data_IF_914194629736
#
_entry.id   IF_914194629736
#
_cell.length_a   1.000
_cell.length_b   1.000
_cell.length_c   1.000
_cell.angle_alpha   90.00
_cell.angle_beta   90.00
_cell.angle_gamma   90.00
#
_symmetry.space_group_name_H-M   'P 1'
#
loop_
_entity.id
_entity.type
_entity.pdbx_description
1 polymer ?
#
# COMPACT_ATOMS: atom_id res chain seq x y z
N UNK A 1 22.67 -30.61 -66.08
CA UNK A 1 23.18 -29.77 -65.32
C UNK A 1 22.75 -29.12 -63.88
N UNK A 2 23.54 -29.70 -63.03
CA UNK A 2 22.75 -29.84 -61.24
C UNK A 2 23.24 -28.86 -60.40
N UNK A 3 22.51 -27.88 -60.44
CA UNK A 3 23.04 -26.60 -60.14
C UNK A 3 22.94 -26.31 -58.06
N UNK A 4 24.03 -26.76 -57.82
CA UNK A 4 23.89 -27.24 -56.23
C UNK A 4 24.19 -25.50 -55.44
N UNK A 5 22.96 -25.18 -54.60
CA UNK A 5 22.97 -23.88 -54.07
C UNK A 5 23.93 -23.86 -53.13
N UNK A 6 24.83 -22.64 -52.88
CA UNK A 6 25.81 -22.58 -52.06
C UNK A 6 25.53 -22.50 -50.17
N UNK A 7 25.89 -23.60 -49.51
CA UNK A 7 25.96 -23.67 -48.02
C UNK A 7 25.83 -22.30 -47.32
N UNK A 8 26.64 -21.42 -47.85
CA UNK A 8 27.09 -20.04 -47.07
C UNK A 8 25.74 -19.27 -46.71
N UNK A 9 24.78 -19.28 -47.98
CA UNK A 9 23.56 -18.47 -47.32
C UNK A 9 23.07 -18.90 -46.22
N UNK A 10 22.62 -20.34 -46.21
CA UNK A 10 21.79 -21.09 -45.04
C UNK A 10 22.53 -20.52 -43.12
N UNK A 11 24.14 -20.46 -43.50
CA UNK A 11 24.59 -20.10 -42.31
C UNK A 11 24.37 -18.56 -41.75
N UNK A 12 24.32 -17.80 -42.74
CA UNK A 12 23.95 -16.08 -42.48
C UNK A 12 22.38 -15.72 -41.69
N UNK A 13 21.64 -16.92 -42.31
CA UNK A 13 20.07 -16.97 -41.88
C UNK A 13 20.10 -17.32 -40.67
N UNK A 14 20.90 -18.17 -39.93
CA UNK A 14 20.89 -18.90 -38.83
C UNK A 14 21.60 -17.69 -37.96
N UNK A 15 22.69 -17.02 -38.32
CA UNK A 15 23.20 -16.10 -37.16
C UNK A 15 22.37 -14.58 -36.81
N UNK A 16 21.81 -14.43 -37.97
CA UNK A 16 21.07 -13.28 -37.87
C UNK A 16 19.54 -13.88 -36.66
N UNK A 17 19.07 -14.78 -36.41
CA UNK A 17 17.63 -15.04 -35.25
C UNK A 17 18.33 -14.87 -33.99
N UNK A 18 19.40 -15.24 -33.92
CA UNK A 18 20.24 -15.33 -32.14
C UNK A 18 20.20 -13.84 -31.74
N UNK A 19 19.89 -12.81 -32.58
CA UNK A 19 20.16 -11.46 -31.20
C UNK A 19 18.99 -10.83 -31.10
N UNK A 20 18.32 -11.68 -31.10
CA UNK A 20 16.88 -11.31 -30.12
C UNK A 20 17.40 -11.11 -28.55
N UNK A 21 18.80 -10.57 -28.13
CA UNK A 21 18.79 -10.15 -26.81
C UNK A 21 17.50 -9.09 -26.28
N UNK A 22 17.03 -9.99 -25.72
CA UNK A 22 16.03 -9.28 -24.82
C UNK A 22 16.47 -7.80 -24.00
N UNK A 23 16.30 -6.72 -24.53
CA UNK A 23 16.85 -5.34 -24.29
C UNK A 23 16.61 -5.39 -22.65
N UNK A 24 18.13 -5.15 -21.94
CA UNK A 24 17.60 -4.80 -20.61
C UNK A 24 16.30 -4.33 -20.28
N UNK A 25 15.36 -4.69 -19.35
CA UNK A 25 14.12 -4.44 -18.75
C UNK A 25 14.46 -2.66 -18.31
N UNK A 26 14.17 -1.92 -19.03
CA UNK A 26 14.56 -0.26 -18.57
C UNK A 26 13.47 -0.17 -17.90
N UNK A 27 13.69 0.46 -16.49
CA UNK A 27 12.80 0.77 -15.73
C UNK A 27 13.01 2.52 -15.99
N UNK A 28 11.21 3.25 -16.40
CA UNK A 28 11.63 4.83 -16.21
C UNK A 28 11.39 5.33 -14.71
N UNK A 29 12.50 5.71 -14.18
CA UNK A 29 12.36 6.79 -13.18
C UNK A 29 12.18 7.96 -13.32
N UNK A 30 11.05 8.70 -12.62
CA UNK A 30 10.18 10.28 -12.78
C UNK A 30 10.08 10.81 -11.92
N UNK A 31 10.01 12.08 -11.28
CA UNK A 31 8.96 12.51 -10.36
C UNK A 31 7.36 12.65 -10.76
N UNK A 32 6.68 12.51 -10.03
CA UNK A 32 5.26 12.15 -10.21
C UNK A 32 4.33 12.80 -9.04
N UNK A 33 4.27 13.81 -9.18
CA UNK A 33 3.50 14.39 -7.72
C UNK A 33 2.65 15.09 -8.04
N UNK A 34 1.38 15.16 -6.88
CA UNK A 34 0.33 15.37 -6.61
C UNK A 34 -0.14 16.38 -6.33
N UNK A 35 -1.02 17.92 -6.66
CA UNK A 35 -1.69 18.49 -5.96
C UNK A 35 -2.79 18.36 -5.74
N UNK A 36 -2.98 18.68 -4.62
CA UNK A 36 -4.14 18.04 -3.67
C UNK A 36 -5.48 19.38 -3.49
N UNK A 37 -4.71 20.42 -4.08
CA UNK A 37 -5.42 22.11 -3.67
C UNK A 37 -4.93 22.77 -2.46
N UNK A 38 -4.74 21.49 -1.52
CA UNK A 38 -3.94 22.19 -0.03
C UNK A 38 -2.62 21.81 0.30
N UNK A 39 -2.04 21.79 -0.96
CA UNK A 39 -0.33 21.64 -1.23
C UNK A 39 0.03 20.49 -1.69
N UNK A 40 0.85 20.48 -2.03
CA UNK A 40 1.74 19.42 -3.21
C UNK A 40 2.13 18.36 -2.80
N UNK A 41 2.14 17.16 -2.63
CA UNK A 41 2.51 15.79 -2.74
C UNK A 41 3.91 15.38 -3.39
N UNK A 42 4.80 15.47 -3.06
CA UNK A 42 5.91 14.82 -3.73
C UNK A 42 5.98 13.64 -3.95
N UNK A 43 5.96 12.42 -5.26
CA UNK A 43 5.90 10.95 -5.34
C UNK A 43 7.29 10.97 -6.23
N UNK A 44 7.48 9.64 -6.56
CA UNK A 44 8.28 9.00 -7.94
C UNK A 44 7.35 8.17 -8.45
N UNK A 45 7.58 8.04 -9.56
CA UNK A 45 7.24 6.69 -10.40
C UNK A 45 8.37 6.21 -10.67
N UNK A 46 8.21 4.49 -10.65
CA UNK A 46 8.90 3.54 -11.18
C UNK A 46 7.89 3.22 -12.37
N UNK A 47 8.32 3.36 -13.57
CA UNK A 47 7.54 2.29 -14.77
C UNK A 47 8.64 1.46 -15.30
N UNK A 48 7.99 -0.06 -15.60
CA UNK A 48 9.16 -0.83 -16.46
C UNK A 48 8.02 -0.67 -17.85
N UNK A 49 9.21 -0.86 -18.65
CA UNK A 49 8.85 -1.22 -20.13
C UNK A 49 8.39 -2.43 -20.25
N UNK A 50 6.86 -2.13 -20.61
CA UNK A 50 5.73 -3.06 -21.38
C UNK A 50 5.33 -2.62 -22.35
N UNK A 51 4.54 -3.74 -23.43
CA UNK A 51 4.20 -3.77 -24.28
C UNK A 51 2.73 -3.14 -24.34
N UNK A 52 1.92 -3.45 -22.89
CA UNK A 52 0.69 -3.90 -21.80
C UNK A 52 0.51 -2.42 -21.23
N UNK A 53 -0.48 -2.23 -20.88
CA UNK A 53 0.07 -1.08 -19.75
C UNK A 53 0.12 -1.94 -18.08
N UNK A 54 1.07 -1.85 -17.43
CA UNK A 54 1.14 -2.56 -16.20
C UNK A 54 0.07 -1.97 -15.25
N UNK A 55 -0.19 -3.22 -14.02
CA UNK A 55 -0.59 -2.69 -12.71
C UNK A 55 0.42 -1.85 -12.52
N UNK A 56 -0.14 -0.91 -11.58
CA UNK A 56 0.26 0.34 -10.44
C UNK A 56 -0.02 -0.02 -9.20
N UNK A 57 0.72 0.04 -8.55
CA UNK A 57 0.79 -0.08 -6.87
C UNK A 57 1.08 1.26 -6.20
N UNK A 58 0.45 1.85 -5.65
CA UNK A 58 0.58 3.12 -4.48
C UNK A 58 1.15 2.40 -3.13
N UNK A 59 2.05 2.59 -2.89
CA UNK A 59 2.94 2.35 -1.99
C UNK A 59 2.73 3.49 -0.75
N UNK A 60 1.85 2.78 0.68
CA UNK A 60 1.93 4.05 1.59
C UNK A 60 2.71 3.47 2.52
N UNK A 61 3.88 4.79 2.83
CA UNK A 61 4.46 4.35 4.25
C UNK A 61 4.19 4.16 5.42
N UNK A 62 4.89 3.89 6.05
CA UNK A 62 4.45 3.43 7.80
C UNK A 62 4.50 4.95 8.68
N UNK A 63 4.50 5.13 9.99
CA UNK A 63 4.43 6.16 11.21
C UNK A 63 5.37 6.65 11.12
N UNK A 64 5.31 8.22 11.21
CA UNK A 64 6.10 9.08 11.67
C UNK A 64 6.33 9.88 9.98
N UNK A 65 7.88 10.66 10.45
CA UNK A 65 8.34 11.52 9.08
C UNK A 65 8.71 10.57 8.17
N UNK A 66 8.44 9.13 7.93
CA UNK A 66 9.03 7.96 6.85
C UNK A 66 8.74 8.49 5.32
N UNK A 67 9.85 9.15 4.80
CA UNK A 67 9.79 9.08 3.36
C UNK A 67 9.08 8.17 2.01
N UNK A 68 9.04 9.02 1.04
CA UNK A 68 8.69 8.19 -0.06
C UNK A 68 9.67 6.84 -0.18
N UNK A 69 10.92 6.79 0.45
CA UNK A 69 12.10 5.63 0.24
C UNK A 69 12.15 4.65 1.30
N UNK A 70 11.12 4.96 2.53
CA UNK A 70 11.27 4.12 3.94
C UNK A 70 12.21 4.59 4.67
N UNK A 71 13.17 6.23 4.32
CA UNK A 71 13.99 6.30 5.64
C UNK A 71 13.30 7.50 6.90
N UNK A 72 13.42 6.70 7.84
CA UNK A 72 13.24 7.94 8.73
C UNK A 72 14.18 8.47 10.00
N UNK A 73 14.12 9.76 10.26
CA UNK A 73 15.23 10.56 10.73
C UNK A 73 15.41 9.68 12.31
N UNK A 74 14.37 9.27 13.18
CA UNK A 74 14.45 8.21 13.87
C UNK A 74 14.62 6.63 13.81
N UNK A 75 14.38 6.03 12.64
CA UNK A 75 13.99 4.96 12.09
C UNK A 75 15.23 4.15 11.76
N UNK A 76 16.04 4.76 10.99
CA UNK A 76 17.18 4.84 10.17
C UNK A 76 16.83 5.04 8.71
N UNK A 77 18.49 5.10 7.84
CA UNK A 77 18.42 5.19 6.23
C UNK A 77 18.73 3.99 5.96
N UNK A 78 17.48 3.07 5.41
CA UNK A 78 16.97 1.63 4.82
C UNK A 78 16.68 1.59 3.32
N UNK A 79 16.13 2.52 3.43
CA UNK A 79 15.21 2.39 1.96
C UNK A 79 14.76 1.57 1.32
N UNK A 80 13.67 0.96 2.16
CA UNK A 80 13.08 -0.50 2.05
C UNK A 80 12.01 -0.36 0.99
N UNK A 81 11.33 0.58 0.85
CA UNK A 81 10.13 1.13 -0.09
C UNK A 81 10.36 1.81 -1.52
N UNK A 82 11.70 2.07 -1.62
CA UNK A 82 12.40 2.30 -3.03
C UNK A 82 12.75 0.92 -3.18
N UNK A 83 13.64 -0.05 -2.63
CA UNK A 83 13.91 -1.42 -3.16
C UNK A 83 12.65 -2.09 -3.67
N UNK A 84 11.73 -2.03 -2.48
CA UNK A 84 10.93 -2.80 -2.77
C UNK A 84 10.32 -2.57 -4.67
N UNK A 85 10.01 -1.41 -4.52
CA UNK A 85 9.72 -0.60 -6.01
C UNK A 85 10.30 -1.26 -7.15
N UNK A 86 11.74 -0.98 -6.95
CA UNK A 86 12.64 -1.56 -8.23
C UNK A 86 12.29 -2.96 -8.17
N UNK A 87 12.30 -3.85 -7.07
CA UNK A 87 12.05 -5.51 -7.07
C UNK A 87 10.77 -5.56 -7.97
N UNK A 88 9.96 -4.27 -8.25
CA UNK A 88 8.44 -4.94 -8.50
C UNK A 88 8.61 -4.50 -9.77
N UNK A 89 9.31 -3.40 -10.03
CA UNK A 89 9.18 -2.99 -11.54
C UNK A 89 10.19 -3.74 -12.47
N UNK A 90 11.37 -5.04 -11.79
CA UNK A 90 11.87 -5.97 -12.44
C UNK A 90 10.83 -7.15 -12.85
N UNK A 91 9.79 -7.03 -11.89
CA UNK A 91 8.78 -8.03 -12.08
C UNK A 91 7.64 -7.48 -13.35
N UNK A 92 7.52 -6.30 -13.88
CA UNK A 92 6.85 -5.85 -14.67
C UNK A 92 5.56 -5.05 -13.77
N UNK A 93 5.99 -4.57 -12.76
CA UNK A 93 4.85 -3.83 -12.24
C UNK A 93 5.26 -2.67 -11.81
N UNK A 94 4.44 -1.47 -12.26
CA UNK A 94 4.46 -0.34 -11.68
C UNK A 94 4.36 0.55 -10.58
N UNK A 95 5.08 1.51 -10.04
CA UNK A 95 4.91 1.70 -8.51
C UNK A 95 4.97 3.49 -8.51
N UNK A 96 3.98 3.94 -7.61
CA UNK A 96 4.44 5.21 -7.15
C UNK A 96 4.21 5.15 -5.68
N UNK A 97 5.41 5.82 -5.29
CA UNK A 97 5.83 6.25 -3.97
C UNK A 97 5.78 7.53 -3.31
N UNK A 98 5.28 8.25 -2.35
CA UNK A 98 5.17 9.86 -2.34
C UNK A 98 6.07 10.25 -0.55
N UNK A 99 6.42 11.19 -0.46
CA UNK A 99 6.13 11.85 0.45
C UNK A 99 5.05 11.79 1.11
N UNK A 100 4.69 11.59 2.64
CA UNK A 100 3.70 11.95 3.39
C UNK A 100 3.54 13.69 3.37
N UNK A 101 2.48 13.66 3.47
CA UNK A 101 2.21 15.66 3.73
C UNK A 101 2.63 15.96 5.26
N UNK A 102 3.80 16.76 4.93
CA UNK A 102 4.25 17.11 6.17
C UNK A 102 5.48 16.68 6.67
N UNK A 103 6.09 15.75 5.23
CA UNK A 103 7.20 14.82 4.94
C UNK A 103 7.86 15.06 3.91
N UNK A 104 9.49 15.55 4.44
CA UNK A 104 10.23 15.13 3.42
C UNK A 104 9.89 16.28 2.57
N UNK A 105 10.19 16.24 0.73
CA UNK A 105 9.60 17.37 -0.16
C UNK A 105 8.84 17.31 0.00
N UNK A 106 7.50 16.94 0.92
CA UNK A 106 5.91 17.55 1.15
C UNK A 106 5.88 18.09 2.03
N UNK A 107 6.96 18.47 3.17
CA UNK A 107 7.06 19.02 4.10
C UNK A 107 6.01 20.82 3.96
N UNK A 108 6.14 21.57 3.00
CA UNK A 108 5.13 22.28 2.91
C UNK A 108 3.40 22.50 2.86
N UNK A 109 3.15 20.96 2.28
CA UNK A 109 2.06 21.03 2.33
C UNK A 109 1.09 20.23 3.47
N UNK A 110 2.13 20.75 4.62
CA UNK A 110 1.26 21.05 6.21
C UNK A 110 2.23 21.49 7.42
N UNK A 111 2.01 23.05 6.75
CA UNK A 111 2.89 24.11 7.55
C UNK A 111 3.28 23.61 9.13
N UNK A 112 1.80 23.35 9.61
CA UNK A 112 1.75 23.00 11.34
C UNK A 112 1.52 21.51 10.91
N UNK A 113 2.53 20.93 12.44
CA UNK A 113 1.82 19.39 12.31
C UNK A 113 0.61 19.16 12.91
N UNK A 114 0.10 20.30 14.06
CA UNK A 114 -1.24 19.72 14.18
C UNK A 114 -2.09 19.95 13.44
N UNK A 115 -1.98 20.05 12.58
CA UNK A 115 -3.44 20.06 11.39
C UNK A 115 -3.44 18.55 10.66
N UNK A 116 -2.58 17.21 11.17
CA UNK A 116 -2.30 16.44 10.54
C UNK A 116 -3.26 15.66 11.54
N UNK A 117 -3.97 15.03 10.46
CA UNK A 117 -5.43 13.46 11.08
C UNK A 117 -4.78 12.44 9.80
N UNK A 118 -5.26 10.90 10.54
CA UNK A 118 -5.25 9.70 9.86
C UNK A 118 -6.17 10.04 8.69
N UNK A 119 -7.66 10.69 9.29
CA UNK A 119 -8.34 11.29 8.06
C UNK A 119 -7.99 12.14 6.87
N UNK A 120 -6.80 13.08 7.20
CA UNK A 120 -6.20 13.97 5.73
C UNK A 120 -5.40 12.99 5.14
N UNK A 121 -4.46 11.70 5.65
CA UNK A 121 -4.03 11.20 5.00
C UNK A 121 -4.49 9.77 4.38
N UNK A 122 -5.91 9.42 4.54
CA UNK A 122 -7.11 8.67 3.95
C UNK A 122 -7.13 9.67 2.83
N UNK A 123 -7.38 10.56 2.95
CA UNK A 123 -7.53 11.62 1.49
C UNK A 123 -6.87 11.87 1.15
N UNK A 124 -5.04 12.07 1.07
CA UNK A 124 -4.40 11.87 0.28
C UNK A 124 -4.08 10.60 -0.52
N UNK A 125 -4.57 9.30 0.31
CA UNK A 125 -4.30 8.04 -0.52
C UNK A 125 -5.46 8.23 -1.78
N UNK A 126 -6.54 8.59 -1.58
CA UNK A 126 -7.97 8.69 -2.24
C UNK A 126 -7.29 9.92 -3.30
N UNK A 127 -7.38 10.76 -2.96
CA UNK A 127 -6.63 11.73 -4.08
C UNK A 127 -5.34 11.06 -4.93
N UNK A 128 -3.85 10.40 -4.61
CA UNK A 128 -3.15 9.59 -5.17
C UNK A 128 -4.05 8.67 -6.13
N UNK A 129 -5.26 7.76 -5.57
CA UNK A 129 -5.73 6.73 -6.17
C UNK A 129 -6.45 7.55 -7.01
N UNK A 130 -7.55 8.55 -7.00
CA UNK A 130 -8.10 8.66 -8.70
C UNK A 130 -7.38 9.19 -9.50
N UNK A 131 -5.58 10.07 -9.21
CA UNK A 131 -4.88 10.34 -10.18
C UNK A 131 -4.20 9.28 -10.97
N UNK A 132 -4.07 8.01 -10.08
CA UNK A 132 -3.28 7.05 -10.83
C UNK A 132 -4.78 5.87 -11.43
N UNK A 133 -5.85 5.87 -11.40
CA UNK A 133 -6.77 5.21 -12.23
C UNK A 133 -7.13 5.89 -13.43
N UNK A 134 -6.69 7.41 -13.20
CA UNK A 134 -7.31 8.04 -14.95
C UNK A 134 -5.76 7.90 -15.48
N UNK A 135 -4.86 7.45 -15.23
CA UNK A 135 -3.29 7.79 -15.67
C UNK A 135 -3.18 5.99 -17.29
N UNK A 136 -3.66 6.51 -18.46
CA UNK A 136 -3.62 5.37 -19.30
C UNK A 136 -2.66 4.34 -19.22
N UNK A 137 -1.72 4.97 -18.59
CA UNK A 137 -0.25 3.72 -18.53
C UNK A 137 -0.55 3.08 -17.50
N UNK A 138 -1.80 2.58 -17.02
CA UNK A 138 -1.85 1.55 -15.83
C UNK A 138 -3.19 0.93 -16.41
N UNK A 139 -2.90 -0.50 -15.83
CA UNK A 139 -4.08 -1.50 -16.27
C UNK A 139 -5.10 -1.33 -15.13
N UNK A 140 -4.38 -1.42 -13.86
CA UNK A 140 -4.85 -1.87 -12.51
C UNK A 140 -4.68 -0.93 -11.31
N UNK A 141 -5.36 -0.59 -9.98
CA UNK A 141 -5.38 -0.21 -9.08
C UNK A 141 -4.48 -1.06 -8.20
N UNK A 142 -3.22 -1.23 -7.10
CA UNK A 142 -3.17 -1.66 -6.25
C UNK A 142 -2.61 -0.76 -4.92
N UNK A 143 -3.26 -1.17 -3.63
CA UNK A 143 -2.78 -0.24 -2.70
C UNK A 143 -1.80 -1.38 -2.00
N UNK A 144 -0.77 -0.71 -1.52
CA UNK A 144 0.29 -1.41 -0.66
C UNK A 144 0.51 -0.44 0.48
N UNK A 145 0.13 -1.09 1.70
CA UNK A 145 0.47 -0.23 3.20
C UNK A 145 1.70 -0.80 3.98
N UNK A 146 2.17 -0.06 4.12
CA UNK A 146 3.95 -0.41 5.03
C UNK A 146 3.35 -0.21 6.81
N UNK A 147 3.14 -1.09 7.68
CA UNK A 147 2.96 -0.61 9.04
C UNK A 147 2.03 0.11 9.18
N UNK A 148 1.62 1.47 9.62
CA UNK A 148 0.48 2.52 9.78
C UNK A 148 0.10 2.65 8.51
N UNK A 149 0.46 2.65 7.19
CA UNK A 149 0.39 2.54 6.34
C UNK A 149 -0.74 1.69 5.52
N UNK A 150 -0.83 0.31 6.75
CA UNK A 150 -1.73 -0.34 6.25
C UNK A 150 -2.87 -0.53 6.64
N UNK A 151 -2.98 0.37 8.00
CA UNK A 151 -4.28 1.03 8.36
C UNK A 151 -4.51 2.20 7.18
N UNK A 152 -3.88 3.22 7.15
CA UNK A 152 -4.10 4.08 6.47
C UNK A 152 -4.60 3.56 5.22
N UNK A 153 -4.37 3.00 4.22
CA UNK A 153 -4.71 2.12 2.88
C UNK A 153 -6.18 1.49 3.44
N UNK A 154 -6.37 0.68 4.09
CA UNK A 154 -7.76 0.19 4.81
C UNK A 154 -8.38 1.13 4.82
N UNK A 155 -8.50 2.14 5.57
CA UNK A 155 -9.18 3.08 5.59
C UNK A 155 -9.57 3.98 4.51
N UNK A 156 -8.46 3.83 3.44
CA UNK A 156 -8.49 4.41 2.22
C UNK A 156 -9.76 3.66 1.26
N UNK A 157 -8.86 2.73 1.03
CA UNK A 157 -9.98 1.63 0.04
C UNK A 157 -11.04 1.61 -0.25
N UNK A 158 -12.06 1.05 0.61
CA UNK A 158 -13.55 1.24 0.42
C UNK A 158 -14.04 2.76 -0.36
N UNK A 159 -13.05 3.89 -0.53
CA UNK A 159 -12.97 5.20 -1.02
C UNK A 159 -12.33 5.46 -2.40
N UNK A 160 -11.71 4.34 -2.69
CA UNK A 160 -10.64 4.17 -4.14
C UNK A 160 -11.11 3.36 -5.13
N UNK A 161 -10.64 3.54 -6.46
CA UNK A 161 -10.93 2.55 -7.22
C UNK A 161 -9.47 1.04 -7.33
N UNK A 162 -8.94 1.23 -6.36
CA UNK A 162 -8.22 0.08 -6.06
C UNK A 162 -9.14 -1.09 -6.33
N UNK A 163 -8.53 -2.07 -6.53
CA UNK A 163 -8.89 -3.93 -6.87
C UNK A 163 -8.54 -4.85 -6.09
N UNK A 164 -7.06 -4.14 -5.34
CA UNK A 164 -6.40 -4.86 -4.64
C UNK A 164 -5.56 -4.30 -3.20
N UNK A 165 -5.51 -4.74 -2.14
CA UNK A 165 -4.91 -3.84 -0.98
C UNK A 165 -3.66 -5.32 -0.50
N UNK A 166 -2.84 -4.84 -0.21
CA UNK A 166 -1.77 -5.69 0.42
C UNK A 166 -1.25 -4.93 1.75
N UNK A 167 -1.39 -5.53 3.11
CA UNK A 167 -0.90 -5.36 3.97
C UNK A 167 0.65 -5.73 4.58
N UNK A 168 1.81 -5.44 4.84
CA UNK A 168 3.22 -5.65 5.17
C UNK A 168 3.00 -5.07 6.09
N UNK A 169 3.45 -5.53 7.10
CA UNK A 169 3.87 -5.59 8.76
C UNK A 169 2.80 -4.65 9.28
N UNK A 170 1.42 -4.71 9.50
CA UNK A 170 0.71 -4.27 9.55
C UNK A 170 -0.21 -4.28 11.12
N UNK A 171 -0.42 -3.61 11.43
CA UNK A 171 -1.18 -3.50 13.08
C UNK A 171 -2.36 -4.34 13.08
N UNK A 172 -2.71 -5.30 13.60
CA UNK A 172 -4.00 -5.95 13.78
C UNK A 172 -4.69 -5.56 15.15
N UNK A 173 -3.90 -4.84 15.85
CA UNK A 173 -4.38 -3.96 17.37
C UNK A 173 -4.25 -2.61 17.60
N UNK A 174 -5.20 -1.73 18.00
CA UNK A 174 -5.58 -0.29 18.27
C UNK A 174 -4.24 0.11 18.57
N UNK A 175 -3.77 1.52 18.11
CA UNK A 175 -2.17 1.73 18.17
C UNK A 175 -1.82 2.39 19.65
N UNK A 176 -2.46 2.40 20.15
CA UNK A 176 -2.59 3.12 21.35
C UNK A 176 -1.89 1.94 22.36
N UNK A 177 -2.68 0.07 22.16
CA UNK A 177 -1.76 -0.15 22.58
C UNK A 177 -0.40 -1.00 22.46
N UNK A 178 -0.52 -0.73 20.72
CA UNK A 178 0.86 -1.36 20.24
C UNK A 178 1.84 -0.32 20.99
N UNK A 179 1.84 1.12 21.34
CA UNK A 179 2.27 1.77 21.59
C UNK A 179 2.92 1.38 22.93
N UNK A 180 1.68 1.07 23.67
CA UNK A 180 2.26 0.87 25.37
C UNK A 180 3.00 -0.50 25.47
N UNK A 181 2.74 -1.34 24.28
CA UNK A 181 3.61 -2.95 24.76
C UNK A 181 4.66 -2.15 24.13
N UNK A 182 5.46 -1.48 22.98
CA UNK A 182 6.70 -0.76 22.57
C UNK A 182 7.38 -0.21 23.29
N UNK A 183 6.31 0.57 24.67
CA UNK A 183 6.93 1.39 25.40
C UNK A 183 7.28 0.53 26.88
N UNK A 184 6.81 -0.34 27.06
CA UNK A 184 7.06 -1.18 28.27
C UNK A 184 8.36 -1.95 28.69
N UNK A 185 9.11 -2.56 27.44
CA UNK A 185 9.91 -3.18 27.17
C UNK A 185 11.16 -2.24 27.42
N UNK A 186 10.76 -0.35 27.24
CA UNK A 186 11.79 0.42 26.82
C UNK A 186 11.82 1.52 28.15
N UNK A 187 10.97 1.72 28.87
CA UNK A 187 10.98 2.61 29.75
C UNK A 187 11.14 2.44 31.17
N UNK A 188 11.61 2.97 32.26
CA UNK A 188 11.86 2.53 33.57
C UNK A 188 9.81 2.70 34.02
N UNK A 189 10.05 1.97 35.10
CA UNK A 189 8.77 1.63 35.87
C UNK A 189 7.56 3.13 36.12
N UNK A 190 8.53 4.28 36.44
CA UNK A 190 7.87 5.74 36.60
C UNK A 190 7.58 6.18 35.47
N UNK A 191 8.36 5.94 34.46
CA UNK A 191 8.66 7.03 33.17
C UNK A 191 6.96 6.22 32.44
N UNK A 192 7.11 4.54 32.52
CA UNK A 192 6.17 3.96 31.85
C UNK A 192 4.90 4.22 31.89
N UNK A 193 4.57 4.61 33.74
CA UNK A 193 3.32 5.26 34.22
C UNK A 193 2.91 6.46 33.74
N UNK A 194 3.88 7.53 33.50
CA UNK A 194 3.67 8.65 32.69
C UNK A 194 3.14 8.43 30.94
N UNK A 195 3.79 7.53 30.98
CA UNK A 195 3.48 7.27 29.91
C UNK A 195 1.88 6.82 29.54
N UNK A 196 1.56 5.79 30.15
CA UNK A 196 0.34 5.50 30.07
C UNK A 196 -0.62 6.83 30.54
N UNK A 197 -0.43 7.24 31.83
CA UNK A 197 -1.19 8.26 32.06
C UNK A 197 -1.56 9.37 30.55
N UNK A 198 -0.20 9.67 29.93
CA UNK A 198 -0.74 10.45 28.38
C UNK A 198 -1.80 9.92 27.57
N UNK A 199 -1.46 8.57 27.11
CA UNK A 199 -1.77 7.53 25.88
C UNK A 199 -3.43 7.64 26.73
N UNK A 200 -3.64 7.43 27.91
CA UNK A 200 -4.81 7.56 28.73
C UNK A 200 -5.67 8.58 28.12
N UNK A 201 -4.92 10.02 28.62
CA UNK A 201 -5.92 11.32 28.02
C UNK A 201 -5.99 11.23 26.60
N UNK A 202 -4.84 11.10 25.81
CA UNK A 202 -5.22 10.71 24.54
C UNK A 202 -6.32 9.79 23.83
N UNK A 203 -6.40 9.18 24.07
CA UNK A 203 -7.29 7.72 24.15
C UNK A 203 -8.55 8.34 24.27
N UNK A 204 -8.58 9.27 25.20
CA UNK A 204 -10.08 10.13 25.33
C UNK A 204 -10.44 11.02 24.58
N UNK A 205 -9.43 11.65 23.82
CA UNK A 205 -9.77 12.80 23.27
C UNK A 205 -9.40 14.28 23.59
N UNK A 206 -8.19 13.97 24.52
CA UNK A 206 -7.60 15.30 25.55
C UNK A 206 -6.18 15.10 25.26
N UNK A 207 -5.75 16.61 25.00
CA UNK A 207 -4.48 16.74 25.05
C UNK A 207 -3.69 17.16 26.45
N UNK A 208 -2.59 16.96 26.24
CA UNK A 208 -1.58 16.93 27.44
C UNK A 208 -0.64 17.78 27.22
N UNK A 209 -0.10 19.15 28.12
CA UNK A 209 0.88 19.90 27.67
C UNK A 209 2.32 19.46 28.44
N UNK A 210 2.10 18.89 29.86
CA UNK A 210 3.26 18.08 30.56
C UNK A 210 3.44 17.00 30.17
N UNK A 211 4.36 16.65 29.45
CA UNK A 211 5.12 15.75 28.56
C UNK A 211 7.05 15.69 29.22
N UNK A 212 6.95 14.36 29.52
CA UNK A 212 8.23 14.15 30.13
C UNK A 212 9.18 13.94 28.96
N UNK A 213 10.47 14.49 28.94
CA UNK A 213 11.73 15.07 28.03
C UNK A 213 11.93 13.89 27.46
N UNK A 214 11.55 12.39 27.95
CA UNK A 214 12.09 11.60 27.65
C UNK A 214 10.79 10.84 25.61
N UNK A 215 9.73 11.22 26.56
CA UNK A 215 8.93 11.26 25.53
C UNK A 215 8.04 12.05 24.82
N UNK A 216 8.91 12.76 24.77
CA UNK A 216 8.70 14.64 24.06
C UNK A 216 8.57 14.08 21.85
N UNK A 217 9.94 13.50 21.77
CA UNK A 217 9.90 13.32 20.28
C UNK A 217 8.63 11.99 19.83
N UNK A 218 8.10 11.39 20.91
CA UNK A 218 6.90 10.79 20.56
C UNK A 218 5.25 11.33 20.87
N UNK A 219 5.57 11.81 22.02
CA UNK A 219 3.72 12.73 22.60
C UNK A 219 3.74 13.84 22.39
N UNK A 220 4.97 14.84 22.36
CA UNK A 220 4.69 16.14 21.72
C UNK A 220 3.24 16.66 21.56
N UNK A 221 3.10 18.13 22.64
CA UNK A 221 1.60 18.68 22.05
C UNK A 221 1.40 18.75 20.47
N UNK A 222 2.30 19.12 19.65
CA UNK A 222 1.98 18.72 18.31
C UNK A 222 1.41 17.80 17.40
N UNK A 223 1.74 16.86 17.98
CA UNK A 223 1.51 15.27 17.42
C UNK A 223 0.17 14.65 17.93
N UNK A 224 0.27 15.39 18.91
CA UNK A 224 -1.05 14.78 20.12
C UNK A 224 -2.59 14.93 19.09
N UNK A 225 -3.14 16.03 18.44
CA UNK A 225 -4.13 15.66 17.61
C UNK A 225 -4.05 14.76 16.60
N UNK A 226 -2.74 14.14 15.92
CA UNK A 226 -2.74 13.07 14.78
C UNK A 226 -2.90 12.28 16.16
N UNK A 227 -2.33 11.39 17.00
CA UNK A 227 -2.50 10.40 17.83
C UNK A 227 -3.77 10.43 18.23
N UNK A 228 -4.30 11.08 18.61
CA UNK A 228 -6.15 11.03 19.24
C UNK A 228 -6.92 10.76 17.85
N UNK A 229 -6.39 11.21 16.73
CA UNK A 229 -7.06 10.45 15.48
C UNK A 229 -6.71 9.11 14.99
N UNK A 230 -5.83 8.75 15.54
CA UNK A 230 -4.89 7.61 14.80
C UNK A 230 -5.73 6.24 16.18
N UNK A 231 -5.84 7.08 17.74
CA UNK A 231 -6.60 6.26 18.48
C UNK A 231 -7.91 5.66 18.52
N UNK A 232 -8.81 6.32 18.02
CA UNK A 232 -9.81 6.43 17.22
C UNK A 232 -9.64 5.01 16.72
N UNK A 233 -8.93 4.42 15.60
CA UNK A 233 -9.21 3.63 14.84
C UNK A 233 -8.70 1.93 15.20
N UNK A 234 -9.84 1.39 14.76
CA UNK A 234 -9.20 0.25 14.74
C UNK A 234 -8.82 -0.53 13.74
N UNK A 235 -7.61 -1.18 13.37
CA UNK A 235 -6.88 -2.15 12.12
C UNK A 235 -7.74 -3.18 11.72
N UNK A 236 -7.75 -3.81 13.34
CA UNK A 236 -8.52 -5.02 12.17
C UNK A 236 -9.91 -4.53 11.71
N UNK A 237 -10.48 -3.76 12.52
CA UNK A 237 -12.25 -3.54 12.07
C UNK A 237 -11.95 -3.16 10.81
N UNK A 238 -11.32 -1.94 10.18
CA UNK A 238 -11.36 -1.08 9.13
C UNK A 238 -10.66 -2.84 8.08
N UNK A 239 -9.59 -3.21 7.93
CA UNK A 239 -9.22 -4.43 7.45
C UNK A 239 -10.33 -5.05 7.23
N UNK A 240 -11.05 -5.71 7.64
CA UNK A 240 -12.30 -6.90 7.87
C UNK A 240 -13.63 -6.07 7.22
N UNK A 241 -13.88 -5.14 7.34
CA UNK A 241 -14.64 -4.25 6.09
C UNK A 241 -14.35 -4.37 4.60
N UNK A 242 -12.95 -4.56 4.26
CA UNK A 242 -12.39 -4.60 3.00
C UNK A 242 -13.26 -5.70 2.23
N UNK A 243 -13.80 -5.55 0.89
CA UNK A 243 -14.54 -6.11 -0.22
C UNK A 243 -13.47 -6.91 -1.25
N UNK A 244 -12.33 -6.07 -1.55
CA UNK A 244 -11.60 -5.85 -2.32
C UNK A 244 -10.63 -7.47 -1.80
N UNK A 245 -9.82 -8.42 -2.67
CA UNK A 245 -8.92 -9.40 -1.89
C UNK A 245 -7.66 -9.10 -1.70
N UNK A 246 -7.20 -9.71 -0.73
CA UNK A 246 -6.44 -9.20 -0.03
C UNK A 246 -5.37 -10.18 0.71
N UNK A 247 -3.96 -9.39 0.76
CA UNK A 247 -2.74 -10.08 1.20
C UNK A 247 -2.50 -9.25 2.10
N UNK A 248 -1.59 -10.42 3.42
CA UNK A 248 -1.10 -10.28 4.46
C UNK A 248 0.14 -10.59 4.52
N UNK A 249 0.97 -9.62 4.53
CA UNK A 249 2.53 -10.20 4.76
C UNK A 249 3.61 -9.60 5.65
N UNK A 250 3.68 -10.73 6.72
CA UNK A 250 4.32 -10.46 7.68
C UNK A 250 5.57 -11.10 8.38
N UNK A 251 6.51 -10.69 8.97
CA UNK A 251 8.20 -11.32 9.19
C UNK A 251 8.10 -12.00 10.85
N UNK A 252 8.57 -12.95 11.41
CA UNK A 252 8.58 -13.40 12.13
C UNK A 252 9.36 -12.90 13.02
N UNK A 253 10.52 -12.28 12.48
CA UNK A 253 11.31 -11.42 13.37
C UNK A 253 11.13 -10.09 13.20
N UNK A 254 9.85 -9.64 13.14
CA UNK A 254 9.40 -7.87 13.00
C UNK A 254 8.97 -7.73 14.87
N UNK A 255 10.09 -7.36 15.73
CA UNK A 255 9.98 -6.25 16.29
C UNK A 255 9.02 -4.91 17.35
N UNK A 256 9.01 -4.67 15.79
CA UNK A 256 7.63 -3.52 15.94
C UNK A 256 6.11 -4.29 16.29
N UNK A 257 5.77 -5.00 15.14
CA UNK A 257 4.31 -5.47 14.82
C UNK A 257 4.61 -7.39 15.35
N UNK A 258 4.18 -8.05 15.85
CA UNK A 258 4.04 -9.47 15.87
C UNK A 258 3.58 -10.05 15.04
N UNK A 259 3.39 -11.72 14.57
CA UNK A 259 2.90 -12.67 14.30
C UNK A 259 1.23 -12.45 14.59
N UNK A 260 1.16 -12.28 15.79
CA UNK A 260 -0.44 -12.07 16.15
C UNK A 260 -1.17 -10.61 16.05
N UNK A 261 -0.59 -9.98 15.24
CA UNK A 261 -1.24 -8.81 14.71
C UNK A 261 -1.47 -8.96 12.77
N UNK A 262 -0.66 -9.85 12.81
CA UNK A 262 -1.24 -10.65 11.14
C UNK A 262 -2.46 -11.46 11.25
N UNK A 263 -2.31 -12.06 12.06
CA UNK A 263 -3.14 -13.07 12.53
C UNK A 263 -4.68 -12.58 12.97
N UNK A 264 -4.67 -11.22 13.49
CA UNK A 264 -6.10 -10.69 14.15
C UNK A 264 -6.82 -9.89 12.71
N UNK A 265 -5.89 -9.59 11.68
CA UNK A 265 -6.25 -9.22 10.42
C UNK A 265 -6.89 -10.16 9.81
N UNK A 266 -6.01 -11.57 10.17
CA UNK A 266 -6.86 -12.81 8.82
C UNK A 266 -8.13 -13.08 9.68
N UNK A 267 -8.17 -13.19 11.02
CA UNK A 267 -9.30 -13.27 11.30
C UNK A 267 -10.60 -12.42 11.46
N UNK A 268 -10.15 -10.94 10.97
CA UNK A 268 -11.07 -9.97 10.80
C UNK A 268 -11.68 -9.61 9.40
N UNK A 269 -10.74 -11.08 8.51
CA UNK A 269 -11.01 -11.00 6.75
C UNK A 269 -10.69 -12.30 6.46
N UNK A 270 -11.22 -13.46 6.87
CA UNK A 270 -10.65 -14.84 6.99
C UNK A 270 -10.69 -15.30 5.18
N UNK A 271 -10.90 -14.91 4.20
CA UNK A 271 -10.57 -14.94 2.76
C UNK A 271 -9.07 -14.17 2.65
N UNK A 272 -8.46 -13.14 3.35
CA UNK A 272 -7.12 -13.09 3.22
C UNK A 272 -6.08 -14.08 3.06
N UNK A 273 -5.39 -13.98 2.13
CA UNK A 273 -3.86 -14.34 2.12
C UNK A 273 -3.08 -14.53 2.72
N UNK A 274 -2.40 -15.12 3.65
CA UNK A 274 -1.72 -14.30 5.00
C UNK A 274 0.19 -15.32 4.25
N UNK A 275 0.68 -14.82 4.74
CA UNK A 275 2.14 -15.12 4.57
C UNK A 275 3.08 -14.71 5.56
N UNK A 276 3.50 -15.81 6.62
CA UNK A 276 4.49 -15.20 7.35
C UNK A 276 5.93 -15.59 6.75
N UNK A 277 6.77 -15.04 6.75
CA UNK A 277 7.92 -14.93 6.38
C UNK A 277 9.11 -15.13 7.44
N UNK A 278 9.78 -16.07 7.68
CA UNK A 278 10.88 -16.13 8.46
C UNK A 278 12.16 -15.68 8.46
N UNK A 279 12.15 -15.30 9.59
CA UNK A 279 13.73 -14.55 9.77
C UNK A 279 13.36 -12.81 9.18
N UNK A 280 12.60 -12.28 8.65
CA UNK A 280 12.11 -10.88 7.94
C UNK A 280 11.54 -10.34 9.27
N UNK A 281 12.52 -8.97 9.30
CA UNK A 281 12.43 -7.92 10.15
C UNK A 281 11.24 -6.95 9.73
N UNK A 282 10.81 -6.17 10.04
CA UNK A 282 10.10 -4.72 10.57
C UNK A 282 10.29 -3.98 8.90
N UNK A 283 11.71 -3.82 8.67
CA UNK A 283 12.17 -3.39 7.36
C UNK A 283 12.32 -4.06 6.15
N UNK A 284 11.70 -5.08 6.23
CA UNK A 284 11.92 -6.07 5.08
C UNK A 284 12.47 -6.91 5.03
N UNK A 285 13.59 -6.66 5.83
CA UNK A 285 14.99 -7.41 5.50
C UNK A 285 15.27 -9.21 6.74
N UNK A 286 16.22 -9.82 5.99
CA UNK A 286 16.35 -10.80 6.75
C UNK A 286 17.15 -10.69 7.89
N UNK A 287 17.02 -10.59 9.08
CA UNK A 287 17.86 -10.36 10.18
C UNK A 287 17.78 -11.48 11.54
N UNK A 288 18.77 -11.34 12.35
CA UNK A 288 18.29 -12.19 13.47
C UNK A 288 16.91 -11.60 14.40
N UNK A 289 16.48 -11.97 15.52
CA UNK A 289 15.41 -11.42 15.83
C UNK A 289 15.33 -10.47 17.02
N UNK A 290 17.26 -10.45 17.40
CA UNK A 290 17.47 -9.89 18.50
C UNK A 290 19.09 -9.24 18.19
N UNK A 291 19.75 -8.69 18.84
CA UNK A 291 21.20 -8.31 18.93
C UNK A 291 21.22 -6.94 18.05
N UNK A 292 22.83 -6.61 17.71
CA UNK A 292 23.01 -5.61 17.02
C UNK A 292 22.93 -5.87 15.45
N UNK A 293 22.96 -6.83 15.24
CA UNK A 293 22.99 -6.94 13.65
C UNK A 293 21.10 -6.53 13.36
N UNK A 294 20.37 -6.94 13.71
CA UNK A 294 19.09 -6.71 13.64
C UNK A 294 19.06 -5.11 13.72
N UNK A 295 19.35 -3.94 14.59
CA UNK A 295 19.40 -2.70 14.35
C UNK A 295 20.28 -1.83 13.43
N UNK A 296 21.63 -2.80 13.14
CA UNK A 296 22.82 -2.31 12.25
C UNK A 296 21.80 -2.51 10.89
N UNK A 297 20.42 -3.46 10.68
CA UNK A 297 19.82 -3.56 9.04
C UNK A 297 19.22 -2.46 9.01
N UNK A 298 18.71 -1.29 10.19
CA UNK A 298 17.86 -0.07 10.24
C UNK A 298 18.53 1.04 9.49
N UNK A 299 20.14 1.15 9.63
CA UNK A 299 21.45 1.77 9.13
C UNK A 299 21.99 1.24 7.79
N UNK A 300 21.17 0.36 6.95
CA UNK A 300 21.94 -0.22 6.05
C UNK A 300 21.16 -0.70 4.54
N UNK A 301 20.93 0.71 3.71
CA UNK A 301 20.48 0.99 2.78
C UNK A 301 20.57 -0.41 1.40
N UNK A 302 21.82 -1.02 1.37
CA UNK A 302 22.44 -2.04 1.02
C UNK A 302 21.83 -3.30 0.65
N UNK A 303 21.24 -3.74 2.14
CA UNK A 303 20.59 -5.08 2.77
C UNK A 303 19.41 -5.69 1.91
N UNK A 304 19.82 -6.59 1.19
CA UNK A 304 18.66 -6.92 -0.06
C UNK A 304 17.43 -7.14 0.64
N UNK A 305 16.26 -6.96 0.07
CA UNK A 305 14.61 -7.32 0.61
C UNK A 305 14.58 -8.77 0.75
N UNK A 306 14.09 -9.28 1.37
CA UNK A 306 13.63 -10.49 1.88
C UNK A 306 13.10 -11.06 0.45
N UNK A 307 13.81 -11.75 0.07
CA UNK A 307 13.02 -12.93 -1.08
C UNK A 307 11.20 -13.42 -1.02
N UNK A 308 11.05 -13.68 -0.10
CA UNK A 308 9.84 -14.42 -0.15
C UNK A 308 8.73 -12.89 -0.20
N UNK A 309 9.12 -12.05 0.29
CA UNK A 309 8.35 -10.57 0.33
C UNK A 309 7.76 -10.36 -1.02
N UNK A 310 9.03 -10.15 -1.92
CA UNK A 310 8.69 -9.60 -3.32
C UNK A 310 8.36 -11.14 -4.32
N UNK A 311 8.87 -12.17 -4.21
CA UNK A 311 7.38 -13.48 -4.48
C UNK A 311 6.28 -13.26 -4.61
N UNK A 312 5.72 -12.98 -2.82
CA UNK A 312 4.54 -13.05 -2.27
C UNK A 312 3.94 -12.06 -3.29
N UNK A 313 4.39 -11.26 -3.18
CA UNK A 313 3.56 -9.56 -3.37
C UNK A 313 3.45 -9.64 -4.82
N UNK A 314 4.46 -10.09 -5.75
CA UNK A 314 4.38 -9.92 -7.01
C UNK A 314 3.36 -11.10 -7.59
N UNK A 315 3.26 -11.53 -7.35
CA UNK A 315 2.50 -13.02 -7.59
C UNK A 315 1.10 -12.94 -7.18
N UNK A 316 0.75 -12.15 -6.04
CA UNK A 316 -1.08 -11.82 -5.10
C UNK A 316 -1.15 -11.21 -6.69
N UNK A 317 -0.49 -9.67 -6.95
CA UNK A 317 -0.49 -8.80 -8.01
C UNK A 317 -0.69 -9.83 -9.60
N UNK A 318 -0.08 -10.29 -9.94
CA UNK A 318 0.30 -10.63 -11.25
C UNK A 318 -1.00 -11.83 -11.69
N UNK A 319 -1.32 -12.87 -10.38
CA UNK A 319 -2.49 -13.56 -10.41
C UNK A 319 -3.90 -13.00 -10.65
N UNK A 320 -3.94 -11.49 -10.08
CA UNK A 320 -5.37 -11.03 -10.39
C UNK A 320 -5.35 -10.12 -11.62
N UNK A 321 -4.30 -9.82 -12.45
CA UNK A 321 -4.35 -9.37 -13.63
C UNK A 321 -4.49 -10.95 -14.83
N UNK A 322 -4.44 -11.73 -14.39
CA UNK A 322 -4.34 -12.96 -14.91
C UNK A 322 -5.99 -13.81 -15.39
N UNK A 323 -6.43 -13.83 -14.09
CA UNK A 323 -8.10 -13.95 -13.81
C UNK A 323 -9.18 -12.29 -14.49
N UNK A 324 -8.88 -11.53 -14.18
CA UNK A 324 -9.05 -10.78 -15.16
C UNK A 324 -9.25 -10.46 -16.70
N UNK A 325 -7.85 -10.92 -17.48
CA UNK A 325 -7.73 -11.34 -19.16
C UNK A 325 -8.69 -12.45 -18.90
N UNK A 326 -8.57 -13.43 -18.39
CA UNK A 326 -9.74 -14.65 -18.51
C UNK A 326 -11.31 -14.14 -18.45
N UNK A 327 -11.47 -13.08 -17.53
CA UNK A 327 -13.14 -13.25 -17.37
C UNK A 327 -13.48 -11.98 -18.58
N UNK A 328 -12.14 -11.18 -18.82
CA UNK A 328 -13.08 -10.09 -20.38
C UNK A 328 -13.97 -11.09 -21.36
N UNK A 329 -13.17 -12.47 -22.07
CA UNK A 329 -14.03 -12.87 -23.50
C UNK A 329 -15.58 -13.45 -22.78
N UNK A 330 -15.68 -13.95 -21.57
CA UNK A 330 -16.99 -14.09 -21.11
C UNK A 330 -18.13 -12.63 -20.88
N UNK A 331 -17.73 -11.41 -20.65
CA UNK A 331 -18.75 -10.98 -20.99
C UNK A 331 -18.95 -10.17 -22.16
N UNK A 332 -17.96 -10.60 -22.95
CA UNK A 332 -18.16 -9.75 -24.63
C UNK A 332 -18.96 -11.20 -25.07
N UNK A 333 -19.65 -12.05 -24.60
CA UNK A 333 -20.53 -13.22 -25.31
C UNK A 333 -21.69 -12.96 -25.00
N UNK A 334 -22.16 -12.29 -23.70
CA UNK A 334 -23.20 -12.38 -23.61
C UNK A 334 -23.94 -11.47 -24.05
N UNK A 335 -24.70 -11.81 -24.79
CA UNK A 335 -26.48 -11.26 -26.02
C UNK A 335 -26.51 -9.83 -24.95
N UNK A 336 -26.46 -8.67 -25.33
CA UNK A 336 -27.49 -7.37 -25.40
C UNK A 336 -28.96 -8.02 -24.42
N UNK A 337 -29.27 -7.19 -23.33
CA UNK A 337 -30.37 -7.44 -22.84
C UNK A 337 -31.68 -7.23 -24.13
N UNK A 338 -32.55 -8.04 -24.79
CA UNK A 338 -33.16 -7.80 -25.69
C UNK A 338 -34.55 -6.83 -24.90
N UNK A 339 -34.77 -5.95 -25.06
CA UNK A 339 -35.46 -4.71 -24.98
C UNK A 339 -36.75 -5.29 -25.28
N UNK A 340 -37.84 -5.62 -24.43
CA UNK A 340 -39.64 -6.06 -24.52
C UNK A 340 -39.88 -4.85 -24.83
N UNK A 341 -40.40 -5.06 -26.05
CA UNK A 341 -41.21 -4.21 -26.61
C UNK A 341 -42.45 -4.24 -25.59
N UNK A 342 -42.70 -3.20 -24.97
CA UNK A 342 -44.13 -2.71 -24.31
C UNK A 342 -44.88 -2.83 -25.36
N UNK A 343 -45.93 -3.90 -25.78
CA UNK A 343 -47.50 -3.42 -26.36
C UNK A 343 -48.15 -2.30 -25.73
N UNK A 344 -48.81 -1.00 -26.60
CA UNK A 344 -49.64 -0.45 -25.59
C UNK A 344 -51.12 -0.92 -25.30
N UNK A 345 -51.46 -1.13 -24.27
CA UNK A 345 -52.39 -1.38 -24.09
C UNK A 345 -53.72 -0.04 -24.16
N UNK A 346 -54.24 -0.33 -25.10
CA UNK A 346 -55.58 0.01 -25.63
C UNK A 346 -56.59 0.48 -24.53
N UNK A 347 -57.06 1.47 -23.95
CA UNK A 347 -58.21 2.28 -22.95
C UNK A 347 -59.31 1.83 -23.71
N UNK A 348 -60.06 1.14 -23.23
CA UNK A 348 -61.98 0.36 -23.66
C UNK A 348 -62.29 1.70 -22.41
N UNK A 349 -62.77 2.66 -23.28
CA UNK A 349 -63.62 3.59 -22.34
C UNK A 349 -65.18 2.84 -21.80
N UNK A 350 -65.77 3.29 -21.06
CA UNK A 350 -67.37 3.00 -20.14
C UNK A 350 -67.33 4.40 -19.30
N UNK A 351 -68.75 5.06 -20.16
CA UNK A 351 -69.29 6.46 -19.49
C UNK A 351 -70.48 5.02 -18.86
N UNK A 352 -71.00 6.20 -17.75
CA UNK A 352 -72.14 5.90 -17.05
C UNK A 352 -72.02 6.79 -15.90
N UNK A 353 -72.74 8.00 -16.03
CA UNK A 353 -73.87 8.57 -15.42
C UNK A 353 -74.22 8.44 -13.96
N UNK A 354 -74.67 10.14 -13.98
CA UNK A 354 -75.28 10.14 -12.48
C UNK A 354 -76.28 9.52 -12.09
N UNK A 355 -76.13 10.10 -10.57
CA UNK A 355 -77.31 9.98 -9.56
C UNK A 355 -77.37 10.32 -8.31
N UNK A 356 -77.24 10.99 -7.43
CA UNK A 356 -77.60 11.27 -6.26
C UNK A 356 -76.49 12.01 -5.19
#
# INVERSE_FOLDING_TARGET
>A
MKTSMPRALLALFCLLASLAHAAPNSILHRPYDLDTGHGVLRGSLLLPRSAVPPPVVLLVAGSGPTDRDGNNPFGGNNRYLLRLAEALAERGIASVRYDKRGVARSLAAAPREEDLSVGVYVDDVVAWSERLARDPRFSRLILVGHSEGALIASLAAPRTPAEELIAIAGSGQPIDRVLREQLRGRLPPAQLRQADSVLASLKAGETRGDIPPALANLLRPSVQPYLISLFREDPARAFGRLRIPTLIVQGRNDIQVGVADAEALQRAKPDSQLVLIDGMNHILRIAPSTGLQQLSAYNDPNLPLARQLVEAVSRFILRGAEAEKAAEPLQKSLPAPTSSESRPVKAAGQRMSDDR
#
